data_IF_525388949117
#
_entry.id   IF_525388949117
#
_cell.length_a   1.000
_cell.length_b   1.000
_cell.length_c   1.000
_cell.angle_alpha   90.00
_cell.angle_beta   90.00
_cell.angle_gamma   90.00
#
_symmetry.space_group_name_H-M   'P 1'
#
loop_
_entity.id
_entity.type
_entity.pdbx_description
1 polymer ?
#
# COMPACT_ATOMS: atom_id res chain seq x y z
N UNK A 1 38.10 -44.42 -45.35
CA UNK A 1 40.11 -44.00 -45.85
C UNK A 1 40.44 -43.08 -45.17
N UNK A 2 40.52 -43.10 -43.84
CA UNK A 2 41.77 -42.65 -43.30
C UNK A 2 42.02 -41.37 -42.91
N UNK A 3 42.28 -40.52 -41.95
CA UNK A 3 43.21 -40.55 -40.68
C UNK A 3 43.14 -39.40 -40.02
N UNK A 4 43.22 -39.79 -38.79
CA UNK A 4 43.86 -38.18 -37.75
C UNK A 4 45.43 -38.68 -37.65
N UNK A 5 45.69 -37.38 -37.15
CA UNK A 5 45.87 -37.24 -35.75
C UNK A 5 46.03 -35.82 -35.23
N UNK A 6 45.85 -34.76 -34.77
CA UNK A 6 47.35 -34.43 -33.12
C UNK A 6 46.61 -33.41 -32.30
N UNK A 7 46.74 -33.79 -30.72
CA UNK A 7 46.78 -33.37 -29.55
C UNK A 7 47.71 -32.20 -29.63
N UNK A 8 47.23 -30.65 -29.17
CA UNK A 8 48.22 -30.01 -28.32
C UNK A 8 47.81 -29.82 -26.58
N UNK A 9 47.96 -30.58 -25.56
CA UNK A 9 47.81 -30.39 -24.38
C UNK A 9 48.41 -29.10 -24.18
N UNK A 10 47.71 -28.23 -23.59
CA UNK A 10 48.45 -26.95 -22.42
C UNK A 10 48.08 -26.84 -21.41
N UNK A 11 48.91 -27.62 -19.92
CA UNK A 11 48.59 -27.80 -18.77
C UNK A 11 48.78 -26.04 -18.56
N UNK A 12 47.55 -25.53 -17.52
CA UNK A 12 48.23 -24.26 -16.68
C UNK A 12 47.35 -24.71 -15.34
N UNK A 13 48.14 -24.77 -14.23
CA UNK A 13 48.71 -24.82 -12.98
C UNK A 13 47.47 -24.31 -11.79
N UNK A 14 46.93 -25.58 -11.21
CA UNK A 14 46.08 -25.31 -9.94
C UNK A 14 46.45 -24.14 -9.31
N UNK A 15 46.35 -23.16 -8.95
CA UNK A 15 46.91 -22.61 -7.67
C UNK A 15 45.23 -22.55 -6.56
N UNK A 16 45.69 -23.48 -6.20
CA UNK A 16 44.85 -23.65 -4.49
C UNK A 16 45.18 -22.15 -3.29
N UNK A 17 43.81 -22.04 -3.44
CA UNK A 17 44.14 -20.74 -2.40
C UNK A 17 42.94 -21.05 -1.54
N UNK A 18 42.85 -21.60 -0.12
CA UNK A 18 41.85 -21.84 0.98
C UNK A 18 42.30 -21.01 1.55
N UNK A 19 40.85 -19.48 1.27
CA UNK A 19 40.32 -18.41 1.64
C UNK A 19 38.69 -18.63 3.03
N UNK A 20 39.49 -19.16 4.10
CA UNK A 20 38.12 -19.24 5.06
C UNK A 20 37.94 -18.08 5.65
N UNK A 21 37.18 -17.56 5.05
CA UNK A 21 36.36 -16.07 5.12
C UNK A 21 35.51 -16.68 6.49
N UNK A 22 35.27 -16.05 7.15
CA UNK A 22 34.33 -15.50 8.52
C UNK A 22 33.18 -14.96 8.19
N UNK A 23 32.49 -15.32 8.53
CA UNK A 23 30.63 -14.76 7.85
C UNK A 23 30.56 -14.04 9.43
N UNK A 24 31.11 -12.25 9.59
CA UNK A 24 30.68 -11.77 10.33
C UNK A 24 29.46 -11.18 9.58
N UNK A 25 28.40 -10.71 10.82
CA UNK A 25 27.29 -10.37 10.75
C UNK A 25 27.23 -8.67 10.27
N UNK A 26 27.85 -8.38 9.09
CA UNK A 26 27.46 -7.17 8.65
C UNK A 26 26.21 -6.10 8.64
N UNK A 27 25.45 -5.51 9.75
CA UNK A 27 24.47 -4.63 9.92
C UNK A 27 25.10 -3.55 8.61
N UNK A 28 24.03 -3.47 8.24
CA UNK A 28 24.34 -2.68 6.58
C UNK A 28 23.45 -0.95 7.92
N UNK A 29 25.56 -0.55 7.93
CA UNK A 29 25.19 1.40 8.37
C UNK A 29 24.44 2.08 7.32
N UNK A 30 23.92 2.83 8.46
CA UNK A 30 22.56 4.04 7.91
C UNK A 30 23.37 4.44 6.70
N UNK A 31 24.09 4.52 5.40
CA UNK A 31 24.43 5.26 4.47
C UNK A 31 22.99 5.71 3.82
N UNK A 32 22.85 7.45 4.30
CA UNK A 32 21.76 8.16 3.82
C UNK A 32 22.28 8.36 2.18
N UNK A 33 22.16 7.42 1.25
CA UNK A 33 22.01 7.80 -0.10
C UNK A 33 20.46 8.17 -0.57
N UNK A 34 20.55 9.76 -0.23
CA UNK A 34 19.86 10.24 -1.13
C UNK A 34 20.16 9.79 -2.86
N UNK A 35 18.26 8.86 -2.92
CA UNK A 35 18.81 8.83 -4.66
C UNK A 35 19.07 10.07 -5.30
N UNK A 36 20.22 10.31 -5.90
CA UNK A 36 20.20 11.59 -6.52
C UNK A 36 19.34 12.07 -7.66
N UNK A 37 19.18 13.14 -7.70
CA UNK A 37 17.80 14.07 -8.33
C UNK A 37 17.95 13.49 -10.00
N UNK A 38 18.67 12.65 -10.30
CA UNK A 38 19.30 12.19 -12.14
C UNK A 38 18.41 11.63 -11.92
N UNK A 39 17.79 10.26 -11.10
CA UNK A 39 16.78 9.41 -11.79
C UNK A 39 15.61 9.12 -11.48
N UNK A 40 14.83 10.63 -11.46
CA UNK A 40 13.49 11.53 -11.95
C UNK A 40 14.01 11.44 -13.20
N UNK A 41 12.53 10.53 -13.89
CA UNK A 41 12.38 11.02 -15.25
C UNK A 41 11.97 12.30 -15.12
N UNK A 42 12.44 12.94 -15.99
CA UNK A 42 12.22 14.64 -16.53
C UNK A 42 10.67 14.42 -17.22
N UNK A 43 9.47 14.27 -17.30
CA UNK A 43 8.42 13.70 -17.91
C UNK A 43 8.07 15.02 -18.68
N UNK A 44 8.94 16.09 -18.74
CA UNK A 44 8.48 17.68 -19.38
C UNK A 44 9.92 17.45 -20.47
N UNK A 45 10.61 16.68 -20.77
CA UNK A 45 11.94 16.19 -21.57
C UNK A 45 11.74 15.16 -21.83
N UNK A 46 11.44 14.18 -22.23
CA UNK A 46 11.39 12.88 -23.11
C UNK A 46 10.98 13.49 -24.42
N UNK A 47 12.25 13.87 -25.27
CA UNK A 47 12.00 13.41 -26.58
C UNK A 47 11.54 11.98 -26.84
N UNK A 48 10.07 11.92 -27.35
CA UNK A 48 9.54 10.88 -27.75
C UNK A 48 9.91 10.61 -29.17
N UNK A 49 11.48 10.53 -29.83
CA UNK A 49 11.97 10.69 -30.86
C UNK A 49 12.49 9.18 -31.08
N UNK A 50 12.71 8.01 -30.08
CA UNK A 50 13.70 7.52 -30.01
C UNK A 50 13.11 5.78 -30.28
N UNK A 51 11.88 5.64 -30.28
CA UNK A 51 11.04 4.46 -30.30
C UNK A 51 10.76 4.93 -31.58
N UNK A 52 10.77 3.59 -32.67
CA UNK A 52 9.96 3.37 -33.98
C UNK A 52 8.71 3.30 -33.49
N UNK A 53 7.77 4.35 -34.68
CA UNK A 53 6.73 4.70 -34.65
C UNK A 53 5.62 4.13 -34.05
N UNK A 54 5.74 4.34 -32.19
CA UNK A 54 4.71 3.45 -31.84
C UNK A 54 3.57 3.90 -32.10
N UNK A 55 2.86 2.75 -32.34
CA UNK A 55 1.10 2.58 -32.29
C UNK A 55 0.53 3.92 -31.32
N UNK A 56 -0.45 4.38 -32.12
CA UNK A 56 -0.92 5.83 -31.35
C UNK A 56 -1.85 5.00 -30.26
N UNK A 57 -2.10 4.01 -29.93
CA UNK A 57 -2.96 2.96 -29.18
C UNK A 57 -2.13 2.18 -27.89
N UNK A 58 -2.30 2.36 -26.65
CA UNK A 58 -1.23 1.83 -25.80
C UNK A 58 -1.24 0.44 -25.11
N UNK A 59 -3.09 0.07 -25.78
CA UNK A 59 -3.20 -1.28 -25.78
C UNK A 59 -2.03 -2.18 -26.57
N UNK A 60 -2.18 -1.75 -28.01
CA UNK A 60 -0.68 -2.55 -28.71
C UNK A 60 0.35 -2.36 -27.97
N UNK A 61 0.81 -1.34 -27.36
CA UNK A 61 2.23 -1.45 -26.88
C UNK A 61 2.11 -2.63 -25.88
N UNK A 62 0.92 -2.34 -25.02
CA UNK A 62 1.07 -3.37 -23.86
C UNK A 62 0.95 -5.04 -24.07
N UNK A 63 0.28 -5.14 -25.45
CA UNK A 63 0.26 -6.73 -26.05
C UNK A 63 1.96 -6.85 -26.77
N UNK A 64 2.38 -5.98 -26.98
CA UNK A 64 3.68 -6.13 -27.72
C UNK A 64 4.66 -6.47 -26.46
N UNK A 65 4.83 -6.21 -25.62
CA UNK A 65 5.75 -6.29 -24.15
C UNK A 65 5.20 -7.56 -23.57
N UNK A 66 4.07 -8.37 -23.66
CA UNK A 66 4.42 -9.36 -23.26
C UNK A 66 5.03 -10.44 -23.28
N UNK A 67 5.50 -10.91 -21.99
CA UNK A 67 6.95 -11.72 -22.03
C UNK A 67 6.68 -13.09 -21.10
N UNK A 68 5.38 -13.08 -20.68
CA UNK A 68 5.63 -13.74 -19.65
C UNK A 68 4.78 -15.73 -20.60
N UNK A 69 5.32 -16.59 -20.26
CA UNK A 69 4.75 -17.68 -21.09
C UNK A 69 3.81 -18.12 -20.91
N UNK A 70 2.46 -18.39 -21.86
CA UNK A 70 1.74 -18.85 -21.97
C UNK A 70 1.37 -20.21 -21.07
N UNK A 71 0.43 -20.15 -20.08
CA UNK A 71 0.38 -21.85 -19.78
C UNK A 71 -0.89 -21.88 -19.75
N UNK A 72 -1.52 -23.61 -20.18
CA UNK A 72 -2.47 -24.00 -20.04
C UNK A 72 -3.11 -24.30 -18.17
N UNK A 73 -4.10 -23.70 -18.08
CA UNK A 73 -4.21 -24.55 -16.64
C UNK A 73 -5.52 -23.98 -16.19
N UNK A 74 -6.07 -24.71 -16.13
CA UNK A 74 -7.75 -24.78 -15.35
C UNK A 74 -7.91 -23.54 -14.72
N UNK A 75 -7.00 -22.92 -13.45
CA UNK A 75 -7.26 -21.63 -12.75
C UNK A 75 -7.44 -20.61 -13.82
N UNK A 76 -6.65 -20.51 -14.72
CA UNK A 76 -6.47 -19.55 -15.80
C UNK A 76 -8.00 -19.37 -16.33
N UNK A 77 -8.44 -20.89 -16.89
CA UNK A 77 -9.85 -20.95 -17.74
C UNK A 77 -10.76 -20.40 -16.19
N UNK A 78 -11.06 -20.30 -15.31
CA UNK A 78 -11.67 -19.95 -14.31
C UNK A 78 -11.86 -18.59 -13.92
N UNK A 79 -10.92 -18.33 -14.22
CA UNK A 79 -10.63 -16.80 -14.16
C UNK A 79 -11.06 -15.70 -15.05
N UNK A 80 -11.03 -16.68 -16.02
CA UNK A 80 -11.57 -15.91 -17.70
C UNK A 80 -12.67 -15.82 -17.54
N UNK A 81 -13.21 -17.14 -17.06
CA UNK A 81 -14.99 -17.08 -17.09
C UNK A 81 -15.55 -16.64 -16.00
N UNK A 82 -14.85 -16.05 -15.10
CA UNK A 82 -15.27 -14.95 -13.73
C UNK A 82 -15.29 -13.62 -14.32
N UNK A 83 -14.26 -13.10 -15.02
CA UNK A 83 -14.04 -12.11 -15.71
C UNK A 83 -15.53 -12.07 -16.57
N UNK A 84 -15.59 -12.69 -18.15
CA UNK A 84 -16.29 -12.99 -18.84
C UNK A 84 -17.53 -12.83 -17.89
N UNK A 85 -18.34 -13.45 -17.03
CA UNK A 85 -19.23 -13.30 -16.08
C UNK A 85 -19.57 -11.84 -15.26
N UNK A 86 -18.87 -10.65 -15.70
CA UNK A 86 -18.71 -9.52 -15.09
C UNK A 86 -18.54 -8.55 -16.02
N UNK A 87 -19.13 -8.31 -17.16
CA UNK A 87 -18.13 -7.27 -17.75
C UNK A 87 -18.76 -5.78 -17.21
N UNK A 88 -19.35 -5.52 -16.58
CA UNK A 88 -19.65 -4.26 -16.10
C UNK A 88 -18.33 -3.81 -14.84
N UNK A 89 -18.01 -4.95 -14.30
CA UNK A 89 -17.06 -4.62 -12.91
C UNK A 89 -15.66 -4.53 -13.78
N UNK A 90 -15.44 -5.35 -15.16
CA UNK A 90 -14.46 -4.93 -16.00
C UNK A 90 -13.98 -3.51 -16.84
N UNK A 91 -15.35 -3.27 -17.07
CA UNK A 91 -15.34 -1.52 -17.78
C UNK A 91 -15.28 -0.57 -16.83
N UNK A 92 -15.48 -0.96 -15.46
CA UNK A 92 -15.41 -0.21 -14.31
C UNK A 92 -13.91 -0.06 -14.10
N UNK A 93 -13.30 -0.90 -14.05
CA UNK A 93 -12.02 -1.05 -13.90
C UNK A 93 -11.04 -0.68 -15.11
N UNK A 94 -10.80 -0.96 -16.14
CA UNK A 94 -10.37 -0.49 -17.58
C UNK A 94 -10.54 1.48 -17.37
N UNK A 95 -12.42 1.72 -16.95
CA UNK A 95 -12.39 3.09 -16.86
C UNK A 95 -11.06 3.71 -15.78
N UNK A 96 -11.01 3.14 -14.68
CA UNK A 96 -9.92 3.40 -14.05
C UNK A 96 -8.84 3.53 -14.22
N UNK A 97 -8.34 2.29 -15.25
CA UNK A 97 -7.01 2.60 -15.06
C UNK A 97 -6.53 3.60 -16.39
N UNK A 98 -7.48 4.42 -17.28
CA UNK A 98 -6.85 5.09 -18.21
C UNK A 98 -5.83 6.02 -18.07
N UNK A 99 -6.31 7.32 -16.47
CA UNK A 99 -5.67 8.08 -16.07
C UNK A 99 -4.05 7.40 -15.72
N UNK A 100 -3.40 6.07 -15.38
CA UNK A 100 -2.75 5.82 -14.72
C UNK A 100 -1.56 5.28 -15.62
N UNK A 101 -2.30 4.30 -16.88
CA UNK A 101 -1.62 2.70 -17.45
C UNK A 101 -0.54 3.64 -18.28
N UNK A 102 -0.95 4.60 -19.35
CA UNK A 102 0.19 4.71 -19.73
C UNK A 102 1.75 5.31 -18.90
N UNK A 103 1.46 5.78 -17.86
CA UNK A 103 2.63 5.84 -16.55
C UNK A 103 3.36 4.79 -16.11
N UNK A 104 2.64 3.59 -15.93
CA UNK A 104 3.14 2.38 -15.29
C UNK A 104 3.32 1.55 -16.25
N UNK A 105 3.34 1.84 -17.80
CA UNK A 105 3.46 0.91 -18.58
C UNK A 105 4.62 1.93 -18.77
N UNK A 106 5.16 2.89 -18.98
CA UNK A 106 6.48 3.28 -19.32
C UNK A 106 7.81 3.02 -18.18
N UNK A 107 6.96 2.89 -17.17
CA UNK A 107 7.93 2.49 -16.02
C UNK A 107 8.39 0.96 -16.43
N UNK A 108 7.04 0.21 -16.29
CA UNK A 108 7.42 -1.60 -16.91
C UNK A 108 9.01 -1.28 -17.85
N UNK A 109 8.45 -1.17 -19.01
CA UNK A 109 9.23 -0.75 -19.96
C UNK A 109 10.64 0.09 -19.80
N UNK A 110 10.64 1.09 -19.12
CA UNK A 110 12.39 1.48 -18.63
C UNK A 110 12.96 0.53 -17.57
N UNK A 111 12.58 -0.51 -17.27
CA UNK A 111 12.91 -1.75 -16.32
C UNK A 111 13.30 -2.85 -17.25
N UNK A 112 12.98 -2.96 -18.42
CA UNK A 112 12.89 -4.10 -19.05
C UNK A 112 11.91 -5.35 -18.82
N UNK A 113 10.61 -4.71 -18.19
CA UNK A 113 9.78 -5.58 -17.41
C UNK A 113 8.78 -6.46 -18.19
N UNK A 114 8.38 -7.91 -17.91
CA UNK A 114 6.61 -8.03 -19.07
C UNK A 114 6.15 -7.04 -18.63
N UNK A 115 5.38 -6.52 -19.82
CA UNK A 115 4.37 -5.75 -19.96
C UNK A 115 3.14 -6.06 -18.79
N UNK A 116 2.63 -7.20 -18.98
CA UNK A 116 1.76 -7.72 -17.62
C UNK A 116 1.58 -7.27 -16.67
N UNK A 117 3.27 -7.15 -16.20
CA UNK A 117 2.86 -6.48 -14.63
C UNK A 117 1.93 -5.08 -14.84
N UNK A 118 2.04 -4.22 -15.80
CA UNK A 118 1.60 -3.13 -16.00
C UNK A 118 0.18 -3.59 -15.75
N UNK A 119 -0.78 -4.55 -15.69
CA UNK A 119 -1.73 -5.36 -15.53
C UNK A 119 -2.38 -5.16 -14.24
N UNK A 120 -0.99 -5.80 -13.18
CA UNK A 120 -1.20 -6.30 -12.08
C UNK A 120 -2.18 -5.12 -10.72
N UNK A 121 -2.55 -3.38 -11.10
CA UNK A 121 -3.44 -3.14 -10.21
C UNK A 121 -4.96 -3.71 -10.28
N UNK A 122 -4.68 -4.09 -12.11
CA UNK A 122 -6.53 -5.00 -12.22
C UNK A 122 -6.52 -5.84 -10.86
N UNK A 123 -5.47 -6.80 -10.75
CA UNK A 123 -5.37 -7.59 -9.88
C UNK A 123 -5.85 -7.49 -8.36
N UNK A 124 -5.00 -6.19 -8.14
CA UNK A 124 -5.00 -5.86 -6.84
C UNK A 124 -5.80 -4.95 -6.44
N UNK A 125 -6.60 -4.38 -6.90
CA UNK A 125 -7.45 -3.18 -6.56
C UNK A 125 -8.60 -2.70 -7.45
N UNK A 126 -8.76 -3.34 -8.78
CA UNK A 126 -9.44 -2.98 -9.59
C UNK A 126 -8.98 -1.13 -10.36
N UNK A 127 -7.63 -0.83 -10.21
CA UNK A 127 -7.15 0.20 -10.17
C UNK A 127 -7.95 1.41 -9.59
N UNK A 128 -8.35 0.87 -8.13
CA UNK A 128 -9.12 1.91 -7.42
C UNK A 128 -7.53 2.65 -6.09
N UNK A 129 -7.73 3.56 -6.80
CA UNK A 129 -6.02 4.95 -6.20
C UNK A 129 -6.68 4.68 -4.28
N UNK A 130 -7.98 4.55 -4.08
CA UNK A 130 -8.28 4.47 -2.86
C UNK A 130 -9.04 3.66 -2.17
N UNK A 131 -8.47 2.51 -3.06
CA UNK A 131 -8.71 1.05 -1.91
C UNK A 131 -7.67 0.41 -0.55
N UNK A 132 -8.42 0.50 -0.18
CA UNK A 132 -8.16 -0.45 1.58
C UNK A 132 -8.26 -1.46 1.65
N UNK A 133 -7.57 -2.67 2.35
CA UNK A 133 -7.55 -3.98 2.40
C UNK A 133 -8.13 -3.96 4.15
N UNK A 134 -8.94 -5.22 4.54
CA UNK A 134 -9.21 -5.47 5.80
C UNK A 134 -7.63 -5.39 6.59
N UNK A 135 -6.70 -5.79 5.75
CA UNK A 135 -5.30 -5.72 6.04
C UNK A 135 -4.48 -4.44 6.50
N UNK A 136 -5.06 -3.21 5.68
CA UNK A 136 -4.42 -2.19 5.79
C UNK A 136 -3.79 -1.77 4.72
N UNK A 137 -3.78 -2.69 3.54
CA UNK A 137 -3.05 -2.55 2.34
C UNK A 137 -3.37 -1.45 1.55
N UNK A 138 -2.86 -0.74 0.78
CA UNK A 138 -3.51 0.43 0.17
C UNK A 138 -3.10 0.93 -0.81
N UNK A 139 -4.19 1.40 -2.01
CA UNK A 139 -3.84 2.31 -3.39
C UNK A 139 -3.74 1.06 -4.46
N UNK A 140 -3.54 1.64 -5.00
CA UNK A 140 -3.46 0.30 -6.40
C UNK A 140 -2.73 -0.55 -6.89
N UNK A 141 -1.78 -0.41 -6.02
CA UNK A 141 -0.08 -1.98 -5.77
C UNK A 141 -0.86 -2.11 -4.63
N UNK A 142 -1.47 -1.85 -3.75
CA UNK A 142 -2.17 -2.46 -2.49
C UNK A 142 -0.83 -2.92 -1.15
N UNK A 143 0.14 -1.80 -1.15
CA UNK A 143 1.05 -1.56 -0.07
C UNK A 143 0.95 -2.04 0.69
N UNK A 144 1.44 -3.06 2.19
CA UNK A 144 1.25 -3.45 3.45
C UNK A 144 2.08 -2.23 3.84
N UNK A 145 1.74 -1.79 5.31
CA UNK A 145 2.30 -0.99 5.97
C UNK A 145 4.09 -1.06 5.69
N UNK A 146 4.58 -1.84 6.71
CA UNK A 146 5.46 -2.07 6.80
C UNK A 146 6.63 -2.11 4.94
N UNK A 147 5.86 -3.20 3.93
CA UNK A 147 6.24 -3.24 3.10
C UNK A 147 6.59 -1.78 2.54
N UNK A 148 5.80 -1.08 2.55
CA UNK A 148 5.80 0.30 2.09
C UNK A 148 6.85 1.00 2.43
N UNK A 149 6.72 1.06 4.03
CA UNK A 149 7.91 1.72 4.60
C UNK A 149 9.64 0.90 4.13
N UNK A 150 9.64 -0.49 3.73
CA UNK A 150 10.48 -0.60 3.52
C UNK A 150 10.69 -0.52 2.23
N UNK A 151 10.13 -0.12 1.39
CA UNK A 151 10.30 0.60 0.14
C UNK A 151 10.64 2.63 0.06
N UNK A 152 10.46 2.81 1.48
CA UNK A 152 10.48 4.47 1.64
C UNK A 152 8.90 5.23 1.31
N UNK A 153 7.81 4.60 1.16
CA UNK A 153 6.80 5.21 1.24
C UNK A 153 6.56 6.04 2.48
N UNK A 154 6.12 7.21 2.55
CA UNK A 154 5.77 7.83 3.32
C UNK A 154 4.44 7.65 3.80
N UNK A 155 4.40 7.62 5.35
CA UNK A 155 2.84 6.94 5.59
C UNK A 155 3.16 8.09 6.93
N UNK A 156 2.02 9.16 6.91
CA UNK A 156 2.39 10.30 8.05
C UNK A 156 0.95 10.93 7.71
N UNK A 157 0.64 11.83 8.50
CA UNK A 157 -0.70 12.37 9.03
C UNK A 157 -1.11 13.15 7.77
N UNK A 158 0.22 14.53 6.95
CA UNK A 158 0.04 14.48 5.68
C UNK A 158 -0.87 13.81 4.24
N UNK A 159 -0.12 12.61 4.62
CA UNK A 159 -0.08 11.91 3.01
C UNK A 159 0.38 9.98 3.73
N UNK A 160 -0.05 9.59 2.71
CA UNK A 160 0.60 8.36 2.50
C UNK A 160 0.74 7.79 0.90
N UNK A 161 1.79 7.54 0.71
CA UNK A 161 2.57 7.53 -0.67
C UNK A 161 2.58 6.37 -1.12
N UNK A 162 1.53 4.92 -0.57
CA UNK A 162 0.83 3.48 -1.00
C UNK A 162 0.10 4.24 -1.68
N UNK A 163 -0.44 5.11 -1.50
CA UNK A 163 -1.71 5.70 -2.81
C UNK A 163 -1.27 6.68 -3.81
N UNK A 164 0.27 7.28 -3.68
CA UNK A 164 0.71 8.00 -4.39
C UNK A 164 1.21 7.30 -5.71
N UNK A 165 0.75 7.62 -7.24
CA UNK A 165 0.86 7.50 -8.44
C UNK A 165 2.29 6.55 -8.97
N UNK A 166 2.90 8.15 -8.59
CA UNK A 166 4.58 7.64 -8.85
C UNK A 166 5.14 7.14 -8.17
N UNK A 167 4.97 7.24 -6.67
CA UNK A 167 5.41 7.01 -5.59
C UNK A 167 5.62 5.12 -5.44
N UNK A 168 4.38 4.85 -5.07
CA UNK A 168 3.71 3.61 -5.60
C UNK A 168 4.35 2.77 -6.92
N UNK A 169 4.30 3.06 -7.39
CA UNK A 169 4.46 1.98 -8.62
C UNK A 169 6.24 1.96 -9.27
N UNK A 170 6.78 3.24 -8.64
CA UNK A 170 7.90 2.95 -8.48
C UNK A 170 8.80 1.86 -7.58
N UNK A 171 8.27 2.11 -5.91
CA UNK A 171 8.31 0.93 -5.25
C UNK A 171 8.17 -0.44 -5.58
N UNK A 172 6.67 -0.48 -6.10
CA UNK A 172 6.43 -2.02 -6.38
C UNK A 172 6.81 -2.61 -7.51
N UNK A 173 7.39 -1.84 -8.51
CA UNK A 173 8.01 -2.15 -9.43
C UNK A 173 9.77 -2.60 -9.62
N UNK A 174 9.98 -1.98 -8.42
CA UNK A 174 11.50 -2.33 -7.78
C UNK A 174 11.40 -3.30 -6.56
N UNK A 175 10.12 -3.47 -6.17
CA UNK A 175 10.29 -4.98 -5.33
C UNK A 175 9.81 -6.13 -5.94
N UNK A 176 8.96 -5.36 -7.21
CA UNK A 176 8.95 -6.97 -8.01
C UNK A 176 10.33 -7.52 -8.60
N UNK A 177 11.08 -6.71 -9.14
CA UNK A 177 12.65 -6.34 -9.87
C UNK A 177 13.32 -7.52 -8.66
N UNK A 178 12.89 -7.30 -7.95
CA UNK A 178 14.24 -7.89 -6.26
C UNK A 178 13.23 -9.36 -6.29
N UNK A 179 12.29 -9.08 -6.66
CA UNK A 179 11.68 -10.78 -5.85
C UNK A 179 11.95 -11.87 -7.10
N UNK A 180 11.85 -10.96 -8.60
CA UNK A 180 12.62 -11.84 -9.72
C UNK A 180 13.98 -12.47 -9.58
N UNK A 181 14.82 -11.45 -9.10
CA UNK A 181 16.40 -11.69 -9.13
C UNK A 181 16.72 -12.75 -8.05
N UNK A 182 15.20 -12.66 -6.69
CA UNK A 182 15.25 -13.67 -6.07
C UNK A 182 14.97 -15.26 -6.49
N UNK A 183 13.90 -15.51 -7.43
CA UNK A 183 13.19 -16.25 -7.74
C UNK A 183 13.55 -17.00 -8.89
N UNK A 184 14.08 -16.45 -9.85
CA UNK A 184 14.26 -16.58 -11.10
C UNK A 184 13.15 -16.52 -12.06
N UNK A 185 11.98 -16.47 -11.67
CA UNK A 185 10.76 -16.76 -12.04
C UNK A 185 9.89 -15.28 -12.03
N UNK A 186 9.05 -15.06 -12.76
CA UNK A 186 7.98 -13.91 -12.62
C UNK A 186 7.00 -14.79 -11.83
N UNK A 187 6.30 -16.04 -12.00
CA UNK A 187 5.32 -16.46 -11.34
C UNK A 187 5.33 -16.62 -9.87
N UNK A 188 6.65 -17.16 -9.75
CA UNK A 188 7.70 -17.00 -7.86
C UNK A 188 7.47 -15.86 -7.71
N UNK A 189 7.87 -14.94 -8.33
CA UNK A 189 8.46 -13.18 -8.19
C UNK A 189 7.01 -12.93 -7.27
N UNK A 190 5.76 -12.93 -8.42
CA UNK A 190 4.14 -12.75 -8.16
C UNK A 190 3.69 -13.61 -6.82
N UNK A 191 3.99 -14.52 -6.64
CA UNK A 191 3.26 -15.44 -5.35
C UNK A 191 3.93 -14.74 -4.16
N UNK A 192 5.34 -13.91 -4.71
CA UNK A 192 6.13 -13.99 -3.46
C UNK A 192 5.64 -11.66 -2.42
N UNK A 193 5.29 -11.28 -3.66
CA UNK A 193 4.86 -10.56 -3.96
C UNK A 193 3.60 -10.29 -2.79
N UNK A 194 2.35 -11.47 -3.74
CA UNK A 194 1.50 -11.79 -2.45
C UNK A 194 1.22 -12.01 -1.42
N UNK A 195 1.79 -13.30 -0.93
CA UNK A 195 2.30 -14.07 -0.22
C UNK A 195 3.75 -14.21 1.02
N UNK A 196 4.22 -13.08 -0.06
CA UNK A 196 5.07 -13.14 0.69
C UNK A 196 6.64 -14.02 1.14
N UNK A 197 7.63 -13.12 0.50
CA UNK A 197 9.17 -14.11 0.22
C UNK A 197 9.95 -15.43 0.79
N UNK A 198 9.98 -14.84 2.32
CA UNK A 198 9.48 -15.89 3.36
C UNK A 198 8.60 -16.79 3.09
N UNK A 199 7.19 -17.22 3.09
CA UNK A 199 6.39 -18.03 2.66
C UNK A 199 6.96 -19.19 1.62
N UNK A 200 6.92 -17.98 0.08
CA UNK A 200 7.31 -19.25 -0.68
C UNK A 200 9.03 -19.77 -0.61
N UNK A 201 9.75 -19.26 0.13
CA UNK A 201 11.35 -19.72 0.40
C UNK A 201 10.85 -21.04 0.98
N UNK A 202 10.10 -20.90 1.94
CA UNK A 202 9.33 -22.26 3.19
C UNK A 202 8.78 -23.03 2.48
N UNK A 203 7.90 -23.08 0.96
CA UNK A 203 7.34 -23.97 0.34
C UNK A 203 7.79 -24.83 -0.22
N UNK A 204 9.18 -23.58 -1.44
CA UNK A 204 10.33 -24.24 -2.03
C UNK A 204 11.01 -25.24 -1.57
N UNK A 205 11.36 -25.01 -0.28
CA UNK A 205 12.44 -26.00 0.77
C UNK A 205 11.98 -27.49 1.17
N UNK A 206 10.06 -26.90 1.55
CA UNK A 206 9.44 -28.22 1.67
C UNK A 206 9.63 -29.49 0.66
N UNK A 207 8.86 -28.42 -1.07
CA UNK A 207 8.96 -29.36 -1.65
C UNK A 207 10.43 -30.25 -2.65
N UNK A 208 11.38 -29.53 -2.13
CA UNK A 208 12.65 -29.88 -2.25
C UNK A 208 13.06 -31.07 -1.34
N UNK A 209 12.91 -30.72 -0.16
CA UNK A 209 13.21 -32.15 0.82
C UNK A 209 12.13 -33.69 0.46
N UNK A 210 11.02 -32.98 -0.10
CA UNK A 210 10.36 -33.72 -0.86
C UNK A 210 10.86 -34.85 -2.53
N UNK A 211 11.61 -33.97 -2.88
CA UNK A 211 11.89 -34.25 -4.21
C UNK A 211 10.80 -33.85 -5.07
N UNK A 212 9.86 -33.00 -4.58
CA UNK A 212 9.16 -32.36 -5.60
C UNK A 212 9.89 -31.43 -6.13
N UNK A 213 9.10 -31.00 -7.03
CA UNK A 213 9.18 -29.49 -8.59
C UNK A 213 9.52 -28.16 -7.44
N UNK A 214 9.81 -27.08 -7.50
CA UNK A 214 9.67 -26.03 -6.22
C UNK A 214 8.92 -24.68 -7.45
N UNK A 215 8.71 -24.89 -8.88
CA UNK A 215 7.92 -24.06 -9.50
C UNK A 215 6.44 -23.39 -8.32
N UNK A 216 5.78 -22.22 -9.31
CA UNK A 216 4.89 -21.81 -8.96
C UNK A 216 3.80 -22.66 -8.75
N UNK A 217 3.57 -23.59 -9.95
CA UNK A 217 2.44 -24.53 -10.13
C UNK A 217 2.48 -25.75 -9.18
N UNK A 218 3.76 -26.25 -8.82
CA UNK A 218 3.90 -27.07 -7.67
C UNK A 218 3.88 -26.93 -6.00
N UNK A 219 3.76 -25.86 -5.63
CA UNK A 219 4.04 -25.16 -4.49
C UNK A 219 2.44 -25.01 -3.70
N UNK A 220 2.47 -25.71 -2.76
CA UNK A 220 1.41 -25.46 -1.90
C UNK A 220 1.40 -24.39 -1.16
N UNK A 221 0.02 -23.38 -1.58
CA UNK A 221 -0.15 -22.61 -1.42
C UNK A 221 -1.12 -21.74 -1.06
N UNK A 222 -1.80 -21.12 -0.05
CA UNK A 222 -2.77 -20.36 -0.11
C UNK A 222 -4.07 -20.20 -1.41
N UNK A 223 -5.35 -20.52 -1.04
CA UNK A 223 -6.33 -20.40 -2.70
C UNK A 223 -6.09 -18.89 -3.18
N UNK A 224 -5.34 -17.70 -2.60
CA UNK A 224 -5.60 -16.72 -3.15
C UNK A 224 -4.40 -16.45 -3.41
N UNK A 225 -3.36 -17.02 -3.10
CA UNK A 225 -1.79 -16.72 -4.06
C UNK A 225 -1.92 -18.05 -4.97
N UNK A 226 -2.82 -18.96 -5.24
CA UNK A 226 -2.81 -19.97 -6.66
C UNK A 226 -3.81 -19.25 -7.16
N UNK A 227 -4.20 -18.72 -7.46
CA UNK A 227 -5.22 -17.92 -7.73
C UNK A 227 -4.51 -16.39 -8.76
N UNK A 228 -3.14 -15.89 -7.67
CA UNK A 228 -3.06 -14.72 -8.22
C UNK A 228 -2.31 -14.84 -9.78
N UNK A 229 -1.17 -15.31 -10.30
CA UNK A 229 -0.78 -15.41 -11.66
C UNK A 229 -2.02 -15.92 -12.43
N UNK A 230 -3.14 -16.67 -12.46
CA UNK A 230 -4.40 -16.95 -13.12
C UNK A 230 -4.91 -15.74 -13.31
N UNK A 231 -5.06 -14.97 -12.38
CA UNK A 231 -5.88 -13.64 -12.24
C UNK A 231 -5.11 -12.61 -13.73
N UNK A 232 -3.83 -12.49 -13.18
CA UNK A 232 -3.21 -11.78 -14.19
C UNK A 232 -2.98 -11.90 -15.60
N UNK A 233 -3.05 -14.15 -16.06
CA UNK A 233 -3.25 -14.26 -17.23
C UNK A 233 -4.71 -14.09 -17.54
N UNK A 234 -5.93 -14.21 -17.07
CA UNK A 234 -7.06 -13.56 -17.23
C UNK A 234 -7.14 -12.40 -17.83
N UNK A 235 -6.57 -11.36 -17.22
CA UNK A 235 -6.54 -9.71 -17.63
C UNK A 235 -5.79 -10.01 -19.10
N UNK A 236 -4.12 -10.74 -19.02
CA UNK A 236 -3.62 -10.89 -19.97
C UNK A 236 -4.75 -11.23 -21.04
N UNK A 237 -5.26 -12.51 -21.28
CA UNK A 237 -6.31 -13.35 -22.29
C UNK A 237 -7.34 -11.69 -22.51
N UNK A 238 -8.05 -11.45 -22.07
CA UNK A 238 -8.96 -10.08 -21.71
C UNK A 238 -8.06 -9.00 -22.67
N UNK A 239 -6.95 -8.54 -22.23
CA UNK A 239 -6.40 -7.34 -23.23
C UNK A 239 -5.94 -8.17 -24.94
N UNK A 240 -5.87 -9.17 -24.88
CA UNK A 240 -5.49 -9.85 -26.09
C UNK A 240 -6.91 -9.58 -27.19
N UNK A 241 -7.93 -10.38 -26.30
CA UNK A 241 -9.53 -10.36 -26.87
C UNK A 241 -10.87 -10.45 -25.96
N UNK A 242 -10.82 -8.77 -26.27
CA UNK A 242 -12.06 -8.24 -25.27
C UNK A 242 -13.41 -8.78 -25.53
N UNK A 243 -13.33 -8.92 -26.70
CA UNK A 243 -14.95 -9.22 -27.75
C UNK A 243 -15.11 -10.43 -26.54
N UNK A 244 -14.45 -11.62 -26.68
CA UNK A 244 -14.50 -12.47 -26.26
C UNK A 244 -15.00 -12.56 -24.36
N UNK A 245 -14.60 -11.44 -24.08
CA UNK A 245 -15.16 -11.08 -22.15
C UNK A 245 -16.44 -10.07 -22.34
N UNK A 246 -17.28 -9.67 -23.37
CA UNK A 246 -18.14 -8.97 -23.72
C UNK A 246 -17.47 -7.55 -23.11
N UNK A 247 -16.43 -7.24 -23.42
CA UNK A 247 -16.25 -5.53 -22.61
C UNK A 247 -15.57 -4.95 -24.23
N UNK A 248 -15.51 -3.30 -24.25
CA UNK A 248 -14.93 -2.82 -25.36
C UNK A 248 -13.64 -2.30 -23.99
N UNK A 249 -12.49 -2.10 -24.43
CA UNK A 249 -11.16 -1.59 -24.16
C UNK A 249 -11.38 -0.03 -24.35
N UNK A 250 -11.27 1.07 -23.46
CA UNK A 250 -11.29 2.23 -23.55
C UNK A 250 -9.89 2.64 -24.62
N UNK A 251 -10.69 3.65 -25.51
CA UNK A 251 -9.54 4.00 -26.40
C UNK A 251 -8.75 4.94 -25.43
N UNK A 252 -6.81 4.81 -25.31
CA UNK A 252 -6.34 5.08 -24.60
C UNK A 252 -5.19 5.72 -25.23
N UNK A 253 -4.57 6.73 -25.56
CA UNK A 253 -3.37 7.36 -27.01
C UNK A 253 -2.09 6.84 -25.80
N UNK A 254 -1.48 6.29 -26.50
CA UNK A 254 0.20 6.00 -26.40
C UNK A 254 0.91 7.30 -25.87
N UNK A 255 0.30 8.39 -25.19
CA UNK A 255 1.28 9.42 -24.42
C UNK A 255 0.82 10.10 -22.96
N UNK A 256 1.32 10.95 -22.19
CA UNK A 256 1.32 10.97 -20.81
C UNK A 256 -0.25 11.36 -20.69
N UNK A 257 -0.97 11.05 -19.59
CA UNK A 257 -2.31 11.68 -19.56
C UNK A 257 -2.44 13.10 -18.66
N UNK A 258 -0.87 12.88 -17.75
CA UNK A 258 -0.54 13.74 -16.61
C UNK A 258 0.70 14.27 -16.95
N UNK A 259 0.99 15.20 -16.29
CA UNK A 259 2.29 16.07 -15.69
C UNK A 259 2.67 16.14 -14.34
N UNK A 260 3.71 16.11 -13.64
CA UNK A 260 3.79 16.37 -12.52
C UNK A 260 4.25 18.00 -12.10
N UNK A 261 3.51 18.32 -11.03
CA UNK A 261 3.85 20.21 -11.18
C UNK A 261 4.10 20.45 -9.78
N UNK A 262 5.40 20.69 -9.56
CA UNK A 262 6.36 21.11 -7.84
C UNK A 262 5.36 22.38 -7.34
N UNK A 263 5.03 21.82 -6.08
CA UNK A 263 4.51 22.55 -5.07
C UNK A 263 5.60 23.26 -4.24
N UNK A 264 5.43 24.61 -4.39
CA UNK A 264 6.65 25.72 -3.98
C UNK A 264 5.96 26.52 -2.84
N UNK A 265 4.94 26.44 -2.21
CA UNK A 265 4.41 26.86 -1.06
C UNK A 265 2.96 26.14 -0.42
N UNK A 266 3.10 25.56 0.47
CA UNK A 266 2.07 25.12 0.71
C UNK A 266 0.64 25.94 0.91
N UNK A 267 -0.63 25.11 -0.12
CA UNK A 267 -1.82 25.10 -0.93
C UNK A 267 -2.80 24.34 -0.50
N UNK A 268 -3.97 25.10 -0.60
CA UNK A 268 -5.20 23.74 0.00
C UNK A 268 -5.59 23.30 -1.08
N UNK A 269 -5.77 21.62 -1.10
CA UNK A 269 -6.20 21.06 -2.16
C UNK A 269 -7.50 21.27 -2.87
N UNK A 270 -8.28 22.12 -2.14
CA UNK A 270 -9.52 22.52 -3.03
C UNK A 270 -9.01 23.64 -3.96
N UNK A 271 -7.63 24.97 -2.91
CA UNK A 271 -7.86 25.65 -4.42
C UNK A 271 -6.76 25.50 -5.00
N UNK A 272 -5.73 24.05 -5.18
CA UNK A 272 -5.38 23.79 -5.97
C UNK A 272 -6.02 23.29 -6.87
N UNK A 273 -6.88 22.35 -7.10
CA UNK A 273 -8.13 22.00 -7.80
C UNK A 273 -8.83 22.82 -8.84
N UNK A 274 -9.38 24.33 -8.17
CA UNK A 274 -9.35 25.28 -8.47
C UNK A 274 -9.04 26.20 -9.67
N UNK A 275 -7.55 26.13 -9.54
CA UNK A 275 -6.67 26.77 -10.04
C UNK A 275 -6.39 26.11 -11.43
N UNK A 276 -6.71 24.81 -11.27
CA UNK A 276 -6.52 23.58 -12.34
C UNK A 276 -7.22 23.57 -13.09
N UNK A 277 -8.57 24.38 -12.69
CA UNK A 277 -9.92 24.71 -13.01
C UNK A 277 -10.93 22.92 -13.22
N UNK A 278 -10.29 22.17 -12.16
CA UNK A 278 -11.01 20.59 -12.00
C UNK A 278 -11.80 20.71 -11.20
N UNK A 279 -12.67 19.70 -11.22
CA UNK A 279 -13.22 19.14 -9.94
C UNK A 279 -12.48 18.63 -8.68
N UNK A 280 -12.84 18.64 -8.10
CA UNK A 280 -12.10 18.10 -6.28
C UNK A 280 -11.96 16.71 -6.45
N UNK A 281 -12.62 16.00 -6.96
CA UNK A 281 -12.72 14.28 -7.20
C UNK A 281 -11.96 14.18 -8.37
N UNK A 282 -11.59 14.54 -9.73
CA UNK A 282 -10.76 14.48 -10.29
C UNK A 282 -9.28 14.56 -9.51
N UNK A 283 -9.06 16.01 -9.25
CA UNK A 283 -7.79 16.28 -8.51
C UNK A 283 -7.51 15.31 -7.60
N UNK A 284 -8.48 14.84 -6.42
CA UNK A 284 -8.17 13.66 -5.70
C UNK A 284 -8.19 12.34 -6.38
N UNK A 285 -8.39 12.51 -7.04
CA UNK A 285 -8.10 11.21 -8.24
C UNK A 285 -6.88 10.67 -8.46
N UNK A 286 -6.51 11.98 -8.90
CA UNK A 286 -4.53 11.71 -9.49
C UNK A 286 -3.64 12.01 -8.38
N UNK A 287 -4.73 13.13 -7.53
CA UNK A 287 -3.78 12.37 -6.22
C UNK A 287 -3.99 12.38 -5.10
N UNK A 288 -4.40 10.92 -4.69
CA UNK A 288 -4.94 10.59 -3.51
C UNK A 288 -4.00 10.24 -2.39
N UNK A 289 -3.21 10.69 -2.69
CA UNK A 289 -2.29 10.72 -1.21
C UNK A 289 -1.76 11.24 -0.11
N UNK A 290 -2.81 12.85 -0.52
CA UNK A 290 -2.82 13.69 0.71
C UNK A 290 -4.07 13.31 1.51
N UNK A 291 -3.55 13.66 2.62
CA UNK A 291 -4.78 12.96 3.81
C UNK A 291 -5.47 14.10 4.06
N UNK A 292 -4.64 15.16 3.93
CA UNK A 292 -5.41 16.30 4.70
C UNK A 292 -5.39 17.37 3.98
N UNK A 293 -6.66 18.78 4.52
CA UNK A 293 -6.61 19.64 3.30
C UNK A 293 -5.78 20.47 2.35
N UNK A 294 -4.89 20.30 3.27
CA UNK A 294 -3.34 20.86 2.20
C UNK A 294 -2.36 19.97 1.91
N UNK A 295 -1.65 20.39 1.03
CA UNK A 295 -0.86 20.18 0.24
C UNK A 295 0.44 20.66 0.69
N UNK A 296 2.07 20.22 1.37
CA UNK A 296 3.32 20.54 1.62
C UNK A 296 4.08 21.26 0.70
N UNK A 297 5.04 22.18 0.92
CA UNK A 297 6.04 22.38 -0.35
C UNK A 297 6.82 21.77 0.48
N UNK A 298 7.09 22.15 2.12
CA UNK A 298 8.19 21.19 2.60
C UNK A 298 8.83 19.63 2.57
N UNK A 299 7.80 19.48 1.63
CA UNK A 299 8.81 18.18 1.44
C UNK A 299 8.48 17.83 -0.14
N UNK A 300 9.02 18.66 -0.99
CA UNK A 300 9.37 18.68 -2.46
C UNK A 300 7.75 18.36 -3.18
N UNK A 301 7.08 18.03 -2.58
CA UNK A 301 5.64 17.77 -3.31
C UNK A 301 5.41 18.06 -4.80
N UNK A 302 4.86 17.21 -5.37
CA UNK A 302 4.33 17.33 -6.43
C UNK A 302 2.75 16.74 -6.89
N UNK A 303 1.97 17.88 -7.60
CA UNK A 303 0.88 17.41 -8.13
C UNK A 303 0.84 17.30 -9.32
N UNK A 304 -0.55 16.02 -9.56
CA UNK A 304 -0.32 15.52 -10.31
C UNK A 304 -2.08 15.84 -11.55
N UNK A 305 -1.57 16.88 -12.31
CA UNK A 305 -2.46 17.21 -13.56
C UNK A 305 -2.68 16.98 -14.86
N UNK A 306 -3.67 16.70 -15.57
CA UNK A 306 -4.06 16.67 -16.92
C UNK A 306 -3.19 17.64 -17.93
N UNK A 307 -2.42 16.85 -18.84
CA UNK A 307 -1.73 18.44 -19.54
C UNK A 307 -2.10 19.70 -19.98
N UNK A 308 -3.29 19.61 -20.14
CA UNK A 308 -4.10 20.73 -20.35
C UNK A 308 -4.25 21.64 -18.69
N UNK A 309 -4.61 21.07 -18.23
CA UNK A 309 -4.94 22.11 -16.40
C UNK A 309 -3.49 22.67 -15.99
N UNK A 310 -2.67 21.43 -16.45
CA UNK A 310 -0.83 22.16 -15.90
C UNK A 310 -0.81 23.35 -16.02
N UNK A 311 -0.83 23.94 -17.13
CA UNK A 311 -0.66 25.08 -17.98
C UNK A 311 -1.95 26.07 -17.32
N UNK A 312 -3.72 25.80 -17.35
CA UNK A 312 -4.26 26.98 -16.48
C UNK A 312 -3.56 26.72 -15.16
N UNK A 313 -3.36 25.85 -14.75
CA UNK A 313 -2.55 25.95 -12.56
C UNK A 313 -1.93 26.95 -12.55
N UNK A 314 -0.82 26.64 -13.94
CA UNK A 314 0.38 27.49 -13.71
C UNK A 314 -0.16 29.36 -13.60
N UNK A 315 -0.78 29.61 -14.97
CA UNK A 315 -1.53 30.58 -15.33
C UNK A 315 -2.25 31.40 -14.32
N UNK A 316 -3.26 30.61 -13.33
CA UNK A 316 -3.76 31.01 -12.62
C UNK A 316 -3.01 30.98 -11.28
N UNK A 317 -2.16 30.28 -10.53
CA UNK A 317 -1.46 30.34 -9.68
C UNK A 317 -0.45 31.96 -9.67
N UNK A 318 -0.28 32.56 -10.91
CA UNK A 318 0.40 33.82 -11.02
C UNK A 318 -0.36 34.95 -10.74
N UNK A 319 -1.30 34.49 -11.11
CA UNK A 319 -2.41 35.61 -11.02
C UNK A 319 -2.91 35.54 -9.90
N UNK A 320 -2.90 35.03 -8.81
CA UNK A 320 -3.65 34.59 -7.55
C UNK A 320 -3.04 35.26 -6.56
N UNK A 321 -3.36 36.44 -5.96
CA UNK A 321 -2.97 37.07 -4.91
C UNK A 321 -3.15 37.62 -3.55
N UNK A 322 -3.41 36.16 -3.12
CA UNK A 322 -4.27 35.41 -1.48
C UNK A 322 -3.88 34.51 -1.00
N UNK A 323 -3.69 34.15 0.30
CA UNK A 323 -3.10 32.96 0.94
C UNK A 323 -3.50 32.20 0.44
N UNK A 324 -2.14 30.99 -0.53
CA UNK A 324 -2.84 29.59 -0.92
C UNK A 324 -3.14 28.64 -0.36
N UNK A 325 -2.69 28.77 1.07
CA UNK A 325 -3.34 27.90 2.17
C UNK A 325 -4.05 28.35 3.46
N UNK A 326 -4.86 27.83 3.87
CA UNK A 326 -5.75 28.45 5.15
C UNK A 326 -6.06 27.40 6.18
N UNK A 327 -4.36 26.57 6.08
CA UNK A 327 -4.16 25.36 7.18
C UNK A 327 -2.69 25.55 7.55
N UNK A 328 -2.70 25.21 9.01
CA UNK A 328 -1.20 24.85 9.85
C UNK A 328 -1.49 23.75 10.27
N UNK A 329 -0.06 23.50 10.59
CA UNK A 329 -0.03 21.82 11.42
C UNK A 329 0.79 22.93 13.14
N UNK A 330 0.17 22.35 14.41
CA UNK A 330 0.83 22.29 15.56
C UNK A 330 1.58 20.91 16.06
N UNK A 331 2.67 21.10 16.83
CA UNK A 331 2.58 19.53 18.31
C UNK A 331 1.75 20.45 19.32
N UNK A 332 1.16 19.05 19.65
CA UNK A 332 0.52 19.09 21.31
C UNK A 332 1.98 18.89 21.91
N UNK A 333 1.79 19.78 23.13
CA UNK A 333 2.92 19.83 23.99
C UNK A 333 2.73 18.59 25.26
N UNK A 334 1.53 18.23 25.54
CA UNK A 334 0.58 17.15 26.82
C UNK A 334 -0.47 16.98 26.15
N UNK A 335 -0.29 15.34 27.21
CA UNK A 335 -1.41 14.62 26.67
C UNK A 335 -3.04 15.06 27.27
N UNK A 336 -3.87 15.51 26.15
CA UNK A 336 -4.87 16.38 26.53
C UNK A 336 -6.14 15.89 25.84
N UNK A 337 -7.53 16.47 26.32
CA UNK A 337 -8.50 15.65 25.56
C UNK A 337 -8.83 16.81 24.34
N UNK A 338 -9.23 16.49 23.29
CA UNK A 338 -9.74 17.16 22.23
C UNK A 338 -9.96 18.94 22.79
N UNK A 339 -11.02 18.72 23.52
CA UNK A 339 -11.83 20.07 23.85
C UNK A 339 -10.86 21.01 24.71
N UNK A 340 -9.69 20.56 25.64
CA UNK A 340 -8.71 20.95 26.03
C UNK A 340 -7.59 21.78 24.71
N UNK A 341 -7.19 20.99 24.18
CA UNK A 341 -6.42 21.52 22.76
C UNK A 341 -7.14 22.55 21.88
N UNK A 342 -8.66 22.07 21.87
CA UNK A 342 -9.40 23.39 21.01
C UNK A 342 -9.16 24.43 21.60
N UNK A 343 -9.55 24.35 22.93
CA UNK A 343 -9.46 25.68 23.95
C UNK A 343 -8.17 26.51 23.84
N UNK A 344 -6.87 25.90 23.63
CA UNK A 344 -5.50 26.01 24.17
C UNK A 344 -4.85 26.92 22.75
N UNK A 345 -5.85 25.97 21.67
CA UNK A 345 -5.16 26.36 20.24
C UNK A 345 -5.96 27.95 19.65
N UNK A 346 -7.33 28.27 20.36
CA UNK A 346 -8.20 29.06 19.90
C UNK A 346 -8.92 28.41 18.58
N UNK A 347 -9.22 27.29 18.59
CA UNK A 347 -9.77 26.72 17.55
C UNK A 347 -11.47 25.69 17.56
N UNK A 348 -12.49 25.74 16.70
CA UNK A 348 -13.65 25.85 17.15
C UNK A 348 -13.00 23.79 17.25
N UNK A 349 -14.01 23.35 18.57
CA UNK A 349 -13.98 21.75 18.94
C UNK A 349 -14.15 20.79 17.50
N UNK A 350 -15.35 21.20 16.93
CA UNK A 350 -15.89 20.28 16.05
C UNK A 350 -15.18 20.39 14.65
N UNK A 351 -14.46 21.49 14.59
CA UNK A 351 -13.17 21.82 13.04
C UNK A 351 -12.19 20.83 13.75
N UNK A 352 -11.53 20.79 14.74
CA UNK A 352 -10.57 20.01 15.18
C UNK A 352 -10.49 18.58 15.26
N UNK A 353 -11.73 18.07 15.49
CA UNK A 353 -12.04 16.75 15.28
C UNK A 353 -12.10 16.07 14.21
N UNK A 354 -13.09 17.02 13.20
CA UNK A 354 -13.09 16.79 11.67
C UNK A 354 -11.98 16.36 11.23
N UNK A 355 -11.27 17.58 11.29
CA UNK A 355 -9.76 17.44 10.14
C UNK A 355 -8.87 16.71 10.72
N UNK A 356 -8.75 16.41 11.81
CA UNK A 356 -7.90 15.69 12.66
C UNK A 356 -8.61 13.85 12.25
N UNK A 357 -9.74 13.62 12.50
CA UNK A 357 -10.49 12.22 12.76
C UNK A 357 -10.41 12.18 13.75
N UNK A 358 -10.30 12.75 14.96
CA UNK A 358 -10.11 12.91 16.15
C UNK A 358 -11.92 12.14 17.19
N UNK A 359 -11.87 10.99 17.37
CA UNK A 359 -12.95 10.08 18.01
C UNK A 359 -13.73 11.28 18.90
N UNK A 360 -14.98 11.06 19.45
CA UNK A 360 -15.49 11.54 20.63
C UNK A 360 -14.71 10.73 21.69
N UNK A 361 -14.20 11.47 23.01
CA UNK A 361 -14.06 10.93 24.07
C UNK A 361 -12.31 10.25 23.96
N UNK A 362 -12.01 10.78 23.24
CA UNK A 362 -10.43 10.46 22.85
C UNK A 362 -9.74 11.56 23.36
N UNK A 363 -8.30 11.21 24.13
CA UNK A 363 -7.19 12.36 24.31
C UNK A 363 -6.41 12.16 23.38
N UNK A 364 -5.44 13.70 22.85
CA UNK A 364 -4.56 13.74 22.14
C UNK A 364 -2.82 13.53 22.91
N UNK A 365 -2.46 12.47 22.15
CA UNK A 365 -1.10 12.12 23.06
C UNK A 365 0.16 13.22 23.08
N UNK A 366 0.78 13.76 24.00
CA UNK A 366 1.71 14.16 23.70
C UNK A 366 2.56 14.02 22.69
N UNK A 367 3.14 15.19 21.29
CA UNK A 367 4.06 14.68 20.54
C UNK A 367 3.25 15.12 19.20
N UNK A 368 1.95 14.29 19.48
CA UNK A 368 1.23 14.41 18.12
C UNK A 368 1.05 15.59 17.31
N UNK A 369 0.84 15.65 16.24
CA UNK A 369 0.85 16.66 15.14
C UNK A 369 -0.81 16.45 15.15
N UNK A 370 -1.79 18.25 14.88
CA UNK A 370 -2.83 18.45 14.84
C UNK A 370 -2.82 19.63 13.67
N UNK A 371 -3.55 19.89 12.58
CA UNK A 371 -3.92 20.35 11.75
C UNK A 371 -5.23 21.35 12.07
N UNK A 372 -4.65 22.66 11.76
CA UNK A 372 -5.46 23.94 12.14
C UNK A 372 -6.21 24.80 11.08
N UNK A 373 -7.16 25.50 11.49
CA UNK A 373 -6.78 26.83 10.76
C UNK A 373 -5.55 27.90 10.79
N UNK A 374 -5.31 28.61 9.68
CA UNK A 374 -4.48 29.37 10.09
C UNK A 374 -4.42 30.99 10.42
N UNK A 375 -3.52 31.67 11.37
CA UNK A 375 -4.52 32.74 11.92
C UNK A 375 -3.51 33.60 12.30
N UNK A 376 -3.43 34.69 12.25
CA UNK A 376 -2.44 35.90 12.15
C UNK A 376 -1.24 35.63 13.03
N UNK A 377 -1.25 35.04 13.84
CA UNK A 377 0.05 34.60 14.73
C UNK A 377 0.40 33.44 14.50
N UNK A 378 0.29 32.53 12.97
CA UNK A 378 0.79 31.94 12.31
C UNK A 378 0.54 31.73 10.87
N UNK A 379 1.10 32.61 10.33
CA UNK A 379 0.95 32.96 9.06
C UNK A 379 1.75 31.90 7.87
N UNK A 380 3.01 31.40 8.72
CA UNK A 380 4.00 30.80 7.90
C UNK A 380 3.42 29.08 7.54
N UNK A 381 4.26 29.27 6.45
CA UNK A 381 4.48 27.39 6.02
C UNK A 381 4.50 26.20 6.67
N UNK A 382 4.51 24.93 6.54
CA UNK A 382 4.64 24.37 7.75
C UNK A 382 5.92 23.64 7.44
N UNK A 383 6.77 23.64 8.38
CA UNK A 383 8.05 23.74 8.28
C UNK A 383 8.51 21.99 7.93
N UNK A 384 9.58 21.73 6.98
CA UNK A 384 9.87 20.38 7.21
C UNK A 384 10.04 19.31 7.81
N UNK A 385 10.78 19.79 9.45
CA UNK A 385 10.82 18.88 10.40
C UNK A 385 9.47 18.53 10.93
N UNK A 386 8.38 19.47 10.65
CA UNK A 386 7.02 19.25 11.35
C UNK A 386 6.13 18.45 10.18
N UNK A 387 6.33 18.65 8.95
CA UNK A 387 6.14 17.41 7.71
C UNK A 387 6.37 16.33 7.74
N UNK A 388 7.54 15.85 7.99
CA UNK A 388 8.45 14.32 8.08
C UNK A 388 8.02 13.70 9.21
N UNK A 389 7.70 14.54 10.48
CA UNK A 389 7.62 13.93 11.64
C UNK A 389 6.48 13.70 12.43
N UNK A 390 5.20 14.29 11.30
CA UNK A 390 4.26 14.53 11.43
C UNK A 390 2.84 13.30 12.46
N UNK A 391 2.95 12.80 13.48
CA UNK A 391 2.02 11.71 13.45
C UNK A 391 1.21 11.91 14.30
N UNK A 392 -0.44 11.33 14.31
CA UNK A 392 -1.12 11.32 15.69
C UNK A 392 -1.72 10.24 16.04
N UNK A 393 -1.38 10.38 17.53
CA UNK A 393 -1.65 9.23 18.22
C UNK A 393 -2.67 9.65 19.39
N UNK A 394 -3.65 8.93 19.71
CA UNK A 394 -4.79 9.21 20.19
C UNK A 394 -4.92 7.78 21.70
N UNK A 395 -5.19 8.21 22.72
CA UNK A 395 -5.57 7.25 24.17
C UNK A 395 -6.90 7.49 24.47
N UNK A 396 -7.48 6.60 25.52
CA UNK A 396 -8.64 6.38 25.67
C UNK A 396 -8.28 7.48 27.02
N UNK A 397 -9.54 7.98 27.87
CA UNK A 397 -9.55 8.48 29.20
C UNK A 397 -8.96 7.49 29.85
N UNK A 398 -8.33 7.67 30.95
CA UNK A 398 -8.42 7.04 31.97
C UNK A 398 -9.60 6.77 32.14
N UNK A 399 -9.97 5.55 33.18
CA UNK A 399 -10.69 5.19 33.56
C UNK A 399 -11.00 5.76 35.18
N UNK A 400 -11.68 6.30 35.50
CA UNK A 400 -12.84 6.96 36.95
C UNK A 400 -12.13 6.43 38.27
N UNK A 401 -11.54 7.55 38.89
CA UNK A 401 -10.97 6.86 40.26
C UNK A 401 -12.41 5.95 40.31
N UNK A 402 -11.73 4.81 40.83
CA UNK A 402 -13.06 3.80 41.78
C UNK A 402 -13.25 4.50 43.01
N UNK A 403 -14.37 5.08 43.44
CA UNK A 403 -14.80 5.90 44.72
C UNK A 403 -14.90 4.85 45.42
N UNK A 404 -13.90 5.18 46.50
CA UNK A 404 -13.07 4.58 47.63
C UNK A 404 -15.04 4.17 48.52
N UNK A 405 -15.52 3.37 48.59
CA UNK A 405 -16.47 3.24 49.81
C UNK A 405 -15.65 3.13 51.28
N UNK A 406 -16.48 4.85 51.14
CA UNK A 406 -16.21 5.29 53.04
C UNK A 406 -16.26 3.80 53.46
N UNK A 407 -15.61 2.83 54.17
CA UNK A 407 -16.26 2.06 55.30
C UNK A 407 -16.53 2.52 56.68
N UNK A 408 -18.19 3.16 56.47
CA UNK A 408 -18.88 3.32 57.65
C UNK A 408 -18.43 2.94 58.93
N UNK A 409 -17.89 3.66 59.90
CA UNK A 409 -17.70 3.28 61.06
C UNK A 409 -18.80 2.23 61.97
N UNK A 410 -19.14 1.84 62.47
CA UNK A 410 -20.06 1.54 63.45
C UNK A 410 -18.98 0.79 64.46
N UNK A 411 -19.09 1.86 65.62
CA UNK A 411 -18.89 1.53 66.71
C UNK A 411 -19.93 0.57 67.39
N UNK A 412 -19.74 -0.31 67.93
CA UNK A 412 -19.94 -0.77 69.47
C UNK A 412 -19.10 -1.98 70.03
N UNK A 413 -18.32 -2.22 71.04
CA UNK A 413 -18.47 -2.59 71.84
C UNK A 413 -18.73 -4.00 72.89
N UNK A 414 -17.56 -4.38 73.50
CA UNK A 414 -17.47 -5.62 74.10
C UNK A 414 -17.42 -6.84 74.21
N UNK A 415 -16.05 -6.78 74.06
CA UNK A 415 -15.43 -7.87 75.76
C UNK A 415 -15.47 -9.67 74.99
N UNK A 416 -14.29 -9.95 75.51
CA UNK A 416 -13.77 -11.62 74.96
C UNK A 416 -14.40 -12.28 75.93
N UNK A 417 -13.95 -13.94 75.67
CA UNK A 417 -13.29 -14.65 76.13
C UNK A 417 -13.13 -15.78 75.61
N UNK A 418 -11.56 -16.27 75.67
CA UNK A 418 -10.94 -17.51 76.03
C UNK A 418 -11.51 -18.64 75.19
N UNK A 419 -10.80 -19.26 74.56
CA UNK A 419 -9.51 -20.15 74.86
C UNK A 419 -9.18 -21.37 73.88
N UNK A 420 -7.83 -21.76 73.75
CA UNK A 420 -7.09 -23.27 73.50
C UNK A 420 -7.14 -23.32 71.86
N UNK A 421 -5.91 -22.76 71.25
CA UNK A 421 -4.51 -23.99 71.55
C UNK A 421 -4.60 -24.99 70.18
N UNK A 422 -3.62 -24.86 69.67
CA UNK A 422 -3.24 -26.18 69.13
C UNK A 422 -3.51 -26.55 67.49
N UNK A 423 -2.86 -26.78 66.11
CA UNK A 423 -1.72 -27.23 65.90
C UNK A 423 -1.12 -27.14 64.37
N UNK A 424 0.18 -27.01 64.71
CA UNK A 424 1.14 -27.86 63.52
C UNK A 424 0.48 -28.02 62.03
N UNK A 425 0.97 -27.95 61.21
CA UNK A 425 1.20 -28.72 59.79
C UNK A 425 1.74 -28.18 58.66
N UNK A 426 3.24 -28.08 58.10
CA UNK A 426 3.92 -27.39 57.66
C UNK A 426 3.86 -28.52 56.12
N UNK A 427 4.54 -27.65 55.14
CA UNK A 427 5.01 -28.21 54.40
C UNK A 427 4.55 -28.13 52.67
N UNK A 428 4.84 -27.00 51.91
CA UNK A 428 5.94 -27.46 50.99
C UNK A 428 5.58 -27.80 49.56
N UNK A 429 5.66 -27.07 48.63
CA UNK A 429 6.27 -27.83 47.59
C UNK A 429 5.30 -28.21 46.00
N UNK A 430 5.48 -27.25 45.14
CA UNK A 430 5.86 -27.85 43.61
C UNK A 430 4.41 -28.08 42.85
N UNK A 431 5.08 -26.84 42.07
CA UNK A 431 5.31 -27.85 40.65
C UNK A 431 4.11 -28.20 39.61
N UNK A 432 3.80 -27.25 38.58
CA UNK A 432 4.13 -28.14 37.02
C UNK A 432 2.70 -28.30 36.35
N UNK A 433 3.02 -27.59 35.39
CA UNK A 433 2.83 -28.40 33.99
C UNK A 433 1.09 -28.33 33.64
N UNK A 434 1.30 -27.68 32.19
CA UNK A 434 0.66 -27.83 31.29
C UNK A 434 -1.09 -28.78 31.10
N UNK A 435 -2.06 -28.56 29.90
CA UNK A 435 -2.51 -28.75 28.75
C UNK A 435 -3.45 -28.12 28.32
N UNK A 436 -3.59 -27.71 26.99
CA UNK A 436 -4.26 -27.71 25.69
C UNK A 436 -5.88 -28.33 26.49
N UNK A 437 -6.92 -28.14 25.75
CA UNK A 437 -8.08 -28.91 25.08
C UNK A 437 -8.45 -27.95 23.72
N UNK A 438 -8.60 -28.21 22.68
CA UNK A 438 -9.35 -27.79 21.77
C UNK A 438 -10.68 -28.10 22.09
N UNK A 439 -11.61 -27.96 21.98
CA UNK A 439 -12.98 -28.81 21.44
C UNK A 439 -13.47 -27.54 20.23
N UNK A 440 -13.88 -27.91 19.14
CA UNK A 440 -14.21 -28.03 18.19
C UNK A 440 -15.86 -28.45 18.03
N UNK A 441 -16.74 -28.04 16.82
CA UNK A 441 -17.85 -28.59 17.04
C UNK A 441 -19.26 -27.63 17.46
N UNK A 442 -19.67 -26.91 16.64
CA UNK A 442 -21.74 -27.32 16.07
C UNK A 442 -22.23 -26.58 15.45
N UNK A 443 -22.28 -27.60 13.91
CA UNK A 443 -23.17 -27.04 12.56
C UNK A 443 -24.30 -27.13 13.32
N UNK A 444 -25.36 -26.04 12.13
CA UNK A 444 -26.14 -26.01 11.73
C UNK A 444 -27.77 -25.83 12.01
N UNK A 445 -28.29 -25.25 10.91
CA UNK A 445 -29.98 -25.07 10.56
C UNK A 445 -30.58 -24.03 10.82
N UNK A 446 -31.24 -23.50 10.12
CA UNK A 446 -31.87 -23.91 9.02
C UNK A 446 -32.81 -23.07 7.67
N UNK A 447 -32.78 -23.33 6.96
CA UNK A 447 -34.09 -22.46 5.50
C UNK A 447 -34.92 -22.66 5.77
N UNK A 448 -35.02 -21.51 5.78
CA UNK A 448 -37.15 -20.73 4.99
C UNK A 448 -36.99 -20.82 4.10
N UNK A 449 -37.77 -21.11 2.81
CA UNK A 449 -38.50 -20.93 1.61
C UNK A 449 -39.49 -20.36 2.29
N UNK A 450 -40.22 -19.44 1.82
CA UNK A 450 -41.04 -19.26 1.01
C UNK A 450 -41.30 -18.28 -0.52
N UNK A 451 -42.80 -18.76 -1.05
CA UNK A 451 -43.05 -18.91 -2.11
C UNK A 451 -43.38 -17.99 -3.31
N UNK A 452 -43.18 -18.04 -4.45
CA UNK A 452 -43.55 -17.40 -5.71
C UNK A 452 -45.18 -17.18 -5.49
N UNK A 453 -45.40 -15.93 -6.02
CA UNK A 453 -46.66 -15.61 -6.41
C UNK A 453 -46.73 -15.58 -7.94
N UNK A 454 -46.88 -16.30 -8.65
CA UNK A 454 -47.13 -15.74 -10.11
C UNK A 454 -48.69 -15.00 -9.97
N UNK A 455 -48.55 -13.88 -11.03
CA UNK A 455 -50.03 -13.56 -11.62
C UNK A 455 -49.43 -12.55 -12.96
N UNK A 456 -49.86 -13.03 -13.67
CA UNK A 456 -50.19 -12.71 -14.93
C UNK A 456 -50.88 -11.84 -15.64
N UNK A 457 -50.94 -11.19 -16.51
CA UNK A 457 -51.61 -10.13 -17.28
C UNK A 457 -51.32 -8.68 -17.59
N UNK A 458 -50.82 -8.41 -18.35
CA UNK A 458 -51.43 -8.20 -20.38
C UNK A 458 -49.89 -8.07 -20.45
#
# INVERSE_FOLDING_TARGET
LIRWPYAAILMVAVLTGCATGDWSSDTPTKGNTKLSKATRVNLNKQNVSSLGAPSDNLWLRIRDGFQMEPVDSPLIVNQTVWLSARPDYVQRSMKRSSPYLFYIVQEVNARNMPTELALLPFVESAFNPQAKSGAKAMGIWQFMPKTGKDFQLTQNVFRDERRDVLQSTDAALDYLNRLHTQFGSWELALAAYNWGSGNVLRAQKKNLAAGLPTDYWSLAMPLETRAYVPKLMAYRALVLDPDAFGVTLPELENHPYFVAVDVNNDIDVTLAAKLAEMSLDEFKTLNPSFNKPVILSAANQQILLPFGHAEVYQENLKKYNKPLSTWTAVKVAQTQSAEATAQSLGVDLATLREINGIPKGMRIKAGSTVIIPKTNRRPGDISVALAETASLSLEKPPPPPKKSKKKGGRGSGKNPPEGKAASKGNSSSNNAASQHKSASTGLAKSAKKDPIKTSGKQ
#
